data_IF_176705124033
#
_entry.id   IF_176705124033
#
_cell.length_a   1.000
_cell.length_b   1.000
_cell.length_c   1.000
_cell.angle_alpha   90.00
_cell.angle_beta   90.00
_cell.angle_gamma   90.00
#
_symmetry.space_group_name_H-M   'P 1'
#
loop_
_entity.id
_entity.type
_entity.pdbx_description
1 polymer ?
#
# COMPACT_ATOMS: atom_id res chain seq x y z
N UNK A 1 12.51 -9.42 -8.62
CA UNK A 1 12.26 -8.08 -8.13
C UNK A 1 13.32 -7.08 -8.13
N UNK A 2 13.53 -6.18 -9.48
CA UNK A 2 14.51 -5.50 -9.64
C UNK A 2 14.95 -4.72 -8.83
N UNK A 3 16.50 -4.69 -8.69
CA UNK A 3 16.75 -3.59 -7.56
C UNK A 3 17.10 -2.32 -8.36
N UNK A 4 15.97 -1.34 -7.77
CA UNK A 4 15.67 0.27 -8.02
C UNK A 4 16.63 0.83 -6.81
N UNK A 5 17.86 1.36 -7.31
CA UNK A 5 19.00 2.15 -6.89
C UNK A 5 18.21 3.72 -7.08
N UNK A 6 18.03 4.51 -6.07
CA UNK A 6 17.45 5.89 -5.84
C UNK A 6 18.60 6.49 -5.72
N UNK A 7 19.37 7.49 -6.99
CA UNK A 7 20.00 8.69 -5.73
C UNK A 7 19.23 9.97 -5.74
N UNK A 8 19.76 10.15 -4.47
CA UNK A 8 19.20 11.88 -4.23
C UNK A 8 20.52 12.38 -4.18
N UNK A 9 20.50 13.71 -4.96
CA UNK A 9 21.21 14.65 -5.43
C UNK A 9 20.70 16.31 -4.32
N UNK A 10 21.30 16.53 -3.55
CA UNK A 10 21.02 17.78 -2.84
C UNK A 10 21.86 18.97 -2.95
N UNK A 11 21.30 20.66 -3.31
CA UNK A 11 22.08 21.56 -4.16
C UNK A 11 23.15 21.79 -3.42
N UNK A 12 24.08 20.75 -2.57
CA UNK A 12 25.62 20.83 -2.10
C UNK A 12 26.23 19.90 -2.44
N UNK A 13 26.71 19.19 -3.52
CA UNK A 13 27.81 18.47 -4.25
C UNK A 13 28.07 17.24 -3.30
N UNK A 14 27.21 16.81 -2.38
CA UNK A 14 26.68 15.41 -2.08
C UNK A 14 25.63 14.50 -2.84
N UNK A 15 25.93 13.66 -3.69
CA UNK A 15 25.12 12.24 -4.27
C UNK A 15 25.12 11.15 -2.88
N UNK A 16 24.15 11.09 -2.55
CA UNK A 16 23.89 9.57 -1.69
C UNK A 16 22.76 9.28 -2.38
N UNK A 17 23.04 7.49 -2.47
CA UNK A 17 22.07 6.38 -3.08
C UNK A 17 21.95 5.53 -1.85
N UNK A 18 20.29 5.16 -2.34
CA UNK A 18 19.50 4.25 -1.41
C UNK A 18 19.38 3.17 -2.10
N UNK A 19 19.21 1.80 -1.45
CA UNK A 19 18.52 0.73 -2.34
C UNK A 19 17.09 0.71 -1.20
N UNK A 20 16.15 0.77 -2.08
CA UNK A 20 14.68 -0.23 -1.83
C UNK A 20 14.55 -1.30 -2.44
N UNK A 21 13.30 -2.41 -2.39
CA UNK A 21 12.64 -3.25 -2.50
C UNK A 21 12.02 -2.37 -3.75
N UNK A 22 11.09 -1.17 -3.54
CA UNK A 22 10.57 -0.51 -4.44
C UNK A 22 10.67 0.73 -4.02
N UNK A 23 11.03 1.85 -5.34
CA UNK A 23 10.71 3.03 -4.95
C UNK A 23 9.68 4.17 -5.78
N UNK A 24 8.71 4.91 -5.07
CA UNK A 24 7.56 5.47 -5.41
C UNK A 24 7.94 6.93 -5.30
N UNK A 25 7.06 7.56 -6.71
CA UNK A 25 7.02 8.84 -7.00
C UNK A 25 5.79 9.37 -6.99
N UNK A 26 5.26 9.76 -6.45
CA UNK A 26 4.12 10.24 -5.87
C UNK A 26 3.69 12.01 -5.91
N UNK A 27 4.55 12.95 -6.51
CA UNK A 27 4.93 14.46 -6.58
C UNK A 27 3.96 14.88 -7.63
N UNK A 28 4.37 13.90 -9.04
CA UNK A 28 3.58 14.59 -9.78
C UNK A 28 2.62 14.23 -10.91
N UNK A 29 1.25 14.34 -11.17
CA UNK A 29 0.07 13.26 -11.47
C UNK A 29 0.86 13.37 -13.03
N UNK A 30 1.27 13.97 -13.43
CA UNK A 30 1.32 14.04 -15.01
C UNK A 30 2.21 13.13 -15.56
N UNK A 31 3.43 12.69 -14.35
CA UNK A 31 4.26 11.93 -15.21
C UNK A 31 4.19 10.41 -15.61
N UNK A 32 5.20 9.24 -16.24
CA UNK A 32 4.38 8.66 -17.02
C UNK A 32 5.06 7.73 -15.52
N UNK A 33 5.60 8.31 -14.38
CA UNK A 33 5.90 7.31 -13.47
C UNK A 33 5.39 7.26 -12.23
N UNK A 34 4.13 7.97 -12.50
CA UNK A 34 3.46 8.66 -10.84
C UNK A 34 2.86 7.31 -10.33
N UNK A 35 3.53 7.57 -9.10
CA UNK A 35 2.66 6.46 -7.92
C UNK A 35 1.36 7.01 -7.40
N UNK A 36 0.51 6.03 -7.94
CA UNK A 36 -1.06 6.67 -7.21
C UNK A 36 -1.26 5.68 -6.23
N UNK A 37 -2.44 6.08 -5.63
CA UNK A 37 -2.71 4.75 -4.84
C UNK A 37 -3.16 3.54 -4.69
N UNK A 38 -3.59 3.62 -6.45
CA UNK A 38 -4.05 2.19 -6.74
C UNK A 38 -2.73 1.81 -6.93
N UNK A 39 -1.85 2.38 -7.23
CA UNK A 39 -0.15 1.43 -7.27
C UNK A 39 0.27 1.02 -6.44
N UNK A 40 0.54 1.58 -5.28
CA UNK A 40 0.56 1.69 -3.56
C UNK A 40 -0.54 0.24 -3.37
N UNK A 41 -1.39 0.52 -3.12
CA UNK A 41 -2.21 -0.94 -3.14
C UNK A 41 -2.01 -2.23 -4.10
N UNK A 42 -1.52 -2.15 -5.32
CA UNK A 42 -1.64 -3.20 -6.35
C UNK A 42 -0.09 -3.81 -5.43
N UNK A 43 1.03 -2.93 -5.31
CA UNK A 43 1.78 -3.03 -4.91
C UNK A 43 2.22 -3.85 -3.60
N UNK A 44 1.57 -3.60 -2.38
CA UNK A 44 1.27 -3.79 -1.10
C UNK A 44 0.39 -4.81 -0.48
N UNK A 45 -0.48 -4.03 -1.02
CA UNK A 45 -2.10 -4.63 -0.29
C UNK A 45 -2.43 -5.65 -0.69
N UNK A 46 -2.18 -6.31 -2.39
CA UNK A 46 -2.54 -7.56 -3.00
C UNK A 46 -1.41 -8.74 -1.93
N UNK A 47 -0.39 -8.30 -2.05
CA UNK A 47 0.38 -9.56 -1.38
C UNK A 47 -0.07 -9.46 0.70
N UNK A 48 -0.88 -8.57 0.81
CA UNK A 48 -0.92 -8.18 2.76
C UNK A 48 -2.21 -9.15 2.47
N UNK A 49 -3.38 -9.37 1.50
CA UNK A 49 -4.48 -9.70 1.42
C UNK A 49 -3.99 -11.56 0.88
N UNK A 50 -3.52 -11.58 0.38
CA UNK A 50 -2.94 -12.71 0.03
C UNK A 50 -2.56 -13.95 1.06
N UNK A 51 -1.33 -13.34 1.87
CA UNK A 51 -1.21 -13.42 2.90
C UNK A 51 -1.69 -14.42 3.97
N UNK A 52 -2.71 -13.05 4.50
CA UNK A 52 -3.76 -13.10 5.57
C UNK A 52 -4.97 -14.06 5.70
N UNK A 53 -5.20 -14.67 3.80
CA UNK A 53 -5.57 -15.61 3.75
C UNK A 53 -4.97 -16.85 3.31
N UNK A 54 -3.63 -16.72 3.37
CA UNK A 54 -2.81 -18.29 3.94
C UNK A 54 -3.18 -18.33 5.57
N UNK A 55 -3.44 -17.65 6.54
CA UNK A 55 -3.42 -17.65 7.46
C UNK A 55 -2.22 -17.12 8.15
N UNK A 56 -1.00 -15.87 7.36
CA UNK A 56 0.39 -15.50 8.00
C UNK A 56 -0.13 -14.29 8.46
N UNK A 57 0.15 -13.81 9.66
CA UNK A 57 0.45 -12.48 10.07
C UNK A 57 0.86 -11.44 9.49
N UNK A 58 0.61 -10.42 8.83
CA UNK A 58 1.00 -9.35 7.92
C UNK A 58 0.95 -8.17 8.72
N UNK A 59 1.94 -7.16 8.38
CA UNK A 59 1.95 -6.24 9.40
C UNK A 59 2.67 -4.69 8.22
N UNK A 60 1.78 -3.96 8.49
CA UNK A 60 1.93 -2.95 7.41
C UNK A 60 2.30 -1.45 8.22
N UNK A 61 3.26 -0.47 8.24
CA UNK A 61 2.92 0.49 8.67
C UNK A 61 3.90 1.61 8.16
N UNK A 62 3.44 2.74 8.00
CA UNK A 62 4.25 4.42 7.03
C UNK A 62 4.97 4.61 8.45
N UNK A 63 6.19 5.28 8.29
CA UNK A 63 7.10 6.09 8.76
C UNK A 63 7.53 7.49 7.85
N UNK A 64 8.04 8.47 8.57
CA UNK A 64 8.17 9.61 8.20
C UNK A 64 7.99 10.39 8.95
N UNK A 65 8.98 12.02 8.39
CA UNK A 65 7.98 13.34 9.23
C UNK A 65 6.88 13.70 8.78
N UNK A 66 6.71 14.64 9.56
CA UNK A 66 5.22 15.20 9.72
C UNK A 66 5.35 15.84 8.50
N UNK A 67 4.17 15.90 8.06
CA UNK A 67 3.83 16.44 6.39
C UNK A 67 4.06 15.96 5.02
N UNK A 68 4.63 14.49 5.55
CA UNK A 68 5.66 13.57 4.48
C UNK A 68 4.48 12.71 3.74
N UNK A 69 2.97 12.72 4.06
CA UNK A 69 2.45 12.06 3.53
C UNK A 69 1.76 10.46 4.40
N UNK A 70 1.82 10.39 5.22
CA UNK A 70 2.00 9.18 5.72
C UNK A 70 0.18 8.64 6.19
N UNK A 71 -0.61 9.59 6.39
CA UNK A 71 -1.91 9.53 6.78
C UNK A 71 -2.67 9.27 5.23
N UNK A 72 -1.97 10.05 4.30
CA UNK A 72 -2.48 10.21 3.16
C UNK A 72 -2.42 8.39 2.51
N UNK A 73 -0.81 7.72 2.68
CA UNK A 73 -0.93 6.30 1.99
C UNK A 73 -1.55 5.43 2.83
N UNK A 74 -1.98 5.67 4.26
CA UNK A 74 -2.57 4.90 5.10
C UNK A 74 -4.07 4.88 4.91
N UNK A 75 -4.35 5.68 5.36
CA UNK A 75 -6.03 6.55 5.12
C UNK A 75 -6.53 6.99 3.87
N UNK A 76 -5.17 7.71 2.81
CA UNK A 76 -5.82 8.92 1.95
C UNK A 76 -7.09 9.58 1.81
N UNK A 77 -7.74 9.73 1.09
CA UNK A 77 -8.61 10.51 1.15
C UNK A 77 -10.49 9.80 0.91
N UNK A 78 -11.47 10.06 1.74
CA UNK A 78 -12.93 9.44 1.61
C UNK A 78 -13.24 9.93 -0.03
N UNK A 79 -13.00 11.03 -0.68
CA UNK A 79 -13.79 11.27 -1.83
C UNK A 79 -12.49 12.20 -2.70
N UNK A 80 -12.02 11.69 -4.05
CA UNK A 80 -12.32 10.87 -4.65
C UNK A 80 -11.86 9.67 -4.76
N UNK A 81 -12.96 8.02 -4.95
CA UNK A 81 -12.59 6.82 -4.48
C UNK A 81 -11.28 6.21 -4.52
N UNK A 82 -10.69 6.98 -6.11
CA UNK A 82 -9.16 6.93 -6.23
C UNK A 82 -8.06 7.42 -5.45
N UNK A 83 -8.65 8.48 -4.41
CA UNK A 83 -7.62 8.90 -3.37
C UNK A 83 -7.80 8.33 -2.26
N UNK A 84 -8.40 7.02 -2.21
CA UNK A 84 -8.78 5.92 -1.09
C UNK A 84 -7.40 5.32 -0.67
N UNK A 85 -7.00 5.59 0.52
CA UNK A 85 -5.60 4.82 0.94
C UNK A 85 -5.22 3.20 0.97
N UNK A 86 -4.52 2.69 1.00
CA UNK A 86 -4.02 1.60 1.94
C UNK A 86 -5.10 0.70 2.19
N UNK A 87 -5.73 1.29 3.47
CA UNK A 87 -6.34 0.36 4.53
C UNK A 87 -7.77 0.43 4.24
N UNK A 88 -8.26 1.57 3.62
CA UNK A 88 -9.70 0.57 3.53
C UNK A 88 -10.13 0.12 1.81
N UNK A 89 -9.04 0.50 1.39
CA UNK A 89 -8.57 -1.03 0.04
C UNK A 89 -8.43 -2.10 0.77
N UNK A 90 -7.57 -2.85 1.04
CA UNK A 90 -7.12 -3.64 2.01
C UNK A 90 -8.59 -4.35 2.29
N UNK A 91 -8.90 -3.48 2.98
CA UNK A 91 -10.50 -4.04 4.35
C UNK A 91 -11.54 -4.40 2.85
N UNK A 92 -11.67 -3.47 2.57
CA UNK A 92 -12.29 -3.98 0.81
C UNK A 92 -12.09 -5.20 0.29
N UNK A 93 -10.45 -5.40 -0.11
CA UNK A 93 -10.93 -6.20 -0.58
C UNK A 93 -10.53 -8.01 -0.26
N UNK A 94 -10.25 -7.66 1.17
CA UNK A 94 -10.06 -8.85 2.36
C UNK A 94 -11.89 -9.22 2.20
N UNK A 95 -12.56 -8.30 2.90
CA UNK A 95 -14.28 -8.83 2.56
C UNK A 95 -14.68 -9.59 1.30
N UNK A 96 -14.25 -8.83 -0.05
CA UNK A 96 -14.96 -9.56 -0.56
C UNK A 96 -14.37 -10.60 -1.13
N UNK A 97 -12.61 -11.10 -0.82
CA UNK A 97 -12.04 -12.14 -1.18
C UNK A 97 -13.04 -13.17 -0.17
N UNK A 98 -12.82 -13.23 1.27
CA UNK A 98 -13.70 -13.97 2.11
C UNK A 98 -15.24 -14.28 1.95
N UNK A 99 -15.74 -13.36 0.89
CA UNK A 99 -17.25 -13.63 0.71
C UNK A 99 -17.24 -14.25 -0.56
N UNK A 100 -16.41 -14.85 -1.21
CA UNK A 100 -15.99 -15.48 -2.28
C UNK A 100 -15.45 -17.04 -2.14
N UNK A 101 -14.80 -17.13 -1.04
CA UNK A 101 -14.53 -18.28 -0.25
C UNK A 101 -15.59 -18.94 0.30
N UNK A 102 -16.41 -18.19 1.12
CA UNK A 102 -17.69 -18.49 1.18
C UNK A 102 -19.01 -18.97 0.67
N UNK A 103 -18.53 -18.49 -0.55
CA UNK A 103 -19.63 -19.39 -1.18
C UNK A 103 -19.14 -20.70 -2.06
N UNK A 104 -17.60 -20.92 -2.19
CA UNK A 104 -17.26 -22.37 -2.51
C UNK A 104 -16.87 -23.39 -1.19
N UNK A 105 -17.38 -23.23 0.08
CA UNK A 105 -16.50 -23.45 1.16
C UNK A 105 -17.40 -23.75 2.25
N UNK A 106 -18.13 -24.75 2.85
CA UNK A 106 -18.71 -24.45 4.40
C UNK A 106 -18.09 -23.96 5.83
N UNK A 107 -16.92 -23.01 5.12
CA UNK A 107 -16.00 -22.20 6.31
C UNK A 107 -16.55 -21.02 7.26
N UNK A 108 -16.46 -21.54 8.39
CA UNK A 108 -17.58 -19.85 9.27
C UNK A 108 -15.76 -19.19 9.44
N UNK A 109 -15.73 -18.11 8.50
CA UNK A 109 -14.39 -16.90 8.95
C UNK A 109 -15.31 -15.71 9.79
N UNK A 110 -14.29 -15.82 10.77
CA UNK A 110 -14.82 -14.53 11.73
C UNK A 110 -14.01 -13.30 11.45
N UNK A 111 -14.01 -12.33 11.04
CA UNK A 111 -13.55 -11.20 10.87
C UNK A 111 -14.31 -9.80 12.19
N UNK A 112 -12.71 -9.76 13.01
CA UNK A 112 -12.73 -8.75 13.74
C UNK A 112 -12.30 -7.47 13.68
N UNK A 113 -12.69 -6.00 13.93
CA UNK A 113 -12.10 -5.05 13.69
C UNK A 113 -12.02 -4.06 15.05
N UNK A 114 -10.64 -3.91 15.45
CA UNK A 114 -10.48 -2.53 15.95
C UNK A 114 -9.68 -1.26 15.98
N UNK A 115 -9.93 -0.91 16.79
CA UNK A 115 -9.27 1.08 16.67
C UNK A 115 -8.68 1.51 17.68
#
# INVERSE_FOLDING_TARGET
IEDKLVTLSGGSSKSQSYKFDVALDSRNPKEKGYASQQTVFDLFGLRTVDSVLEGLTSTVFAYGQTGTGKTTTIMGNNYPPEQQGLLPRLVKNLFSRCDALKATSNEQIHLKVQM
#
